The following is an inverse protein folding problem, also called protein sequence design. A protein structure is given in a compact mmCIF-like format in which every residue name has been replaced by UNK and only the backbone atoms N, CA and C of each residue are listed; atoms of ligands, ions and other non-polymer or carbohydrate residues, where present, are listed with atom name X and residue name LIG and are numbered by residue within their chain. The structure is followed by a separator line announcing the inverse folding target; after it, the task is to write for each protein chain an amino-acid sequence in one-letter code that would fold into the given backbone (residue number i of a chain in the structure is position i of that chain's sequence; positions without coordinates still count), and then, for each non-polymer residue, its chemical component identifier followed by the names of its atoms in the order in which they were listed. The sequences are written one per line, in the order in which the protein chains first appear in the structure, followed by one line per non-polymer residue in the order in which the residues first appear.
data_IF_708501059009
#
_entry.id   IF_708501059009
#
_cell.length_a   1.000
_cell.length_b   1.000
_cell.length_c   1.000
_cell.angle_alpha   90.00
_cell.angle_beta   90.00
_cell.angle_gamma   90.00
#
_symmetry.space_group_name_H-M   'P 1'
#
loop_
_entity.id
_entity.type
_entity.pdbx_description
1 polymer ?
#
# COMPACT_ATOMS: atom_id res chain seq x y z
N UNK A 1 -2.82 7.73 44.25
CA UNK A 1 -1.64 8.69 43.49
C UNK A 1 -1.64 8.54 42.22
N UNK A 2 -1.76 7.62 40.98
CA UNK A 2 -1.05 7.40 39.84
C UNK A 2 -2.49 7.28 39.17
N UNK A 3 -3.51 6.86 39.32
CA UNK A 3 -5.06 7.00 38.77
C UNK A 3 -5.49 8.18 38.97
N UNK A 4 -4.85 8.83 39.58
CA UNK A 4 -5.26 10.87 39.06
C UNK A 4 -4.51 11.12 37.89
N UNK A 5 -3.33 10.56 37.42
CA UNK A 5 -3.07 11.38 36.07
C UNK A 5 -3.85 10.81 34.81
N UNK A 6 -4.08 9.71 34.99
CA UNK A 6 -4.73 8.93 34.19
C UNK A 6 -6.00 9.23 34.06
N UNK A 7 -6.69 9.46 35.10
CA UNK A 7 -8.66 9.90 35.51
C UNK A 7 -8.55 11.10 34.66
N UNK A 8 -7.21 12.28 35.05
CA UNK A 8 -7.28 13.87 34.06
C UNK A 8 -7.65 13.48 32.68
N UNK A 9 -6.64 12.57 31.76
CA UNK A 9 -6.46 12.71 30.58
C UNK A 9 -7.96 11.89 30.05
N UNK A 10 -8.77 10.33 30.76
CA UNK A 10 -10.22 10.18 30.46
C UNK A 10 -10.98 10.94 30.35
N UNK A 11 -11.43 11.58 31.63
CA UNK A 11 -12.20 12.18 31.77
C UNK A 11 -12.00 13.79 31.53
N UNK A 12 -11.13 14.43 31.08
CA UNK A 12 -11.53 15.65 29.77
C UNK A 12 -11.26 15.04 28.50
N UNK A 13 -11.04 13.92 28.54
CA UNK A 13 -11.75 13.67 26.80
C UNK A 13 -13.22 13.63 26.67
N UNK A 14 -13.41 12.43 27.79
CA UNK A 14 -15.23 12.37 28.45
C UNK A 14 -15.35 13.53 28.68
N UNK A 15 -15.11 14.89 29.11
CA UNK A 15 -16.08 15.81 29.62
C UNK A 15 -15.97 16.98 29.10
N UNK A 16 -15.92 16.66 27.65
CA UNK A 16 -15.95 17.58 26.51
C UNK A 16 -17.52 17.14 26.14
N UNK A 17 -17.68 15.84 25.63
CA UNK A 17 -19.41 15.05 26.00
C UNK A 17 -19.82 15.14 26.68
N UNK A 18 -19.94 15.02 28.23
CA UNK A 18 -21.01 15.08 29.32
C UNK A 18 -20.43 15.91 30.73
N UNK A 19 -21.43 17.02 31.14
CA UNK A 19 -21.09 17.81 32.34
C UNK A 19 -20.97 16.79 33.44
N UNK A 20 -21.48 15.15 33.25
CA UNK A 20 -21.12 14.28 34.70
C UNK A 20 -19.48 14.56 34.52
N UNK A 21 -18.95 14.25 33.44
CA UNK A 21 -17.43 13.65 33.90
C UNK A 21 -16.38 14.86 33.60
N UNK A 22 -17.23 15.96 33.45
CA UNK A 22 -16.37 17.41 33.87
C UNK A 22 -15.91 17.96 35.50
N UNK A 23 -16.88 17.50 36.49
CA UNK A 23 -16.63 16.84 37.58
C UNK A 23 -15.66 16.14 37.72
N UNK A 24 -16.23 14.89 37.70
CA UNK A 24 -14.99 14.20 37.79
C UNK A 24 -12.88 14.39 37.49
N UNK A 25 -13.07 15.43 36.14
CA UNK A 25 -11.98 15.59 35.89
C UNK A 25 -11.47 16.47 36.85
N UNK A 26 -12.46 17.49 37.31
CA UNK A 26 -11.28 18.50 38.10
C UNK A 26 -11.16 18.24 39.42
N UNK A 27 -11.73 17.10 40.09
CA UNK A 27 -11.32 16.54 41.03
C UNK A 27 -10.48 15.72 41.27
N UNK A 28 -9.40 15.08 39.82
CA UNK A 28 -8.53 14.20 39.12
C UNK A 28 -7.97 15.25 39.01
N UNK A 29 -7.83 16.24 38.22
CA UNK A 29 -7.05 17.31 37.93
C UNK A 29 -6.46 17.91 39.38
N UNK A 30 -7.12 18.16 40.48
CA UNK A 30 -6.87 19.18 42.05
C UNK A 30 -5.82 17.80 42.61
N UNK A 31 -5.99 16.45 42.45
CA UNK A 31 -5.75 15.67 43.07
C UNK A 31 -3.74 15.24 42.33
N UNK A 32 -4.20 15.04 41.02
CA UNK A 32 -2.84 15.05 39.43
C UNK A 32 -1.88 16.36 40.13
N UNK A 33 -2.26 17.50 40.18
CA UNK A 33 -1.49 18.67 40.26
C UNK A 33 -0.81 18.49 41.72
N UNK A 34 -1.49 18.59 42.90
CA UNK A 34 -0.92 18.19 44.03
C UNK A 34 0.03 17.12 44.04
N UNK A 35 -0.27 15.96 43.25
CA UNK A 35 0.99 14.58 43.29
C UNK A 35 2.26 15.61 42.87
N UNK A 36 1.76 16.01 41.87
CA UNK A 36 3.09 16.52 40.71
C UNK A 36 3.60 17.43 42.15
N UNK A 37 3.02 18.61 42.66
CA UNK A 37 3.70 19.60 43.73
C UNK A 37 4.46 18.77 44.91
N UNK A 38 4.27 18.01 44.92
CA UNK A 38 4.77 16.29 46.25
C UNK A 38 3.69 16.40 47.21
N UNK A 39 2.62 17.02 47.17
CA UNK A 39 1.14 17.21 48.23
C UNK A 39 0.70 16.28 48.13
N UNK A 40 -0.07 15.65 49.53
CA UNK A 40 -0.65 14.67 49.73
C UNK A 40 -2.30 14.52 49.04
N UNK A 41 -2.57 13.83 48.25
CA UNK A 41 -4.16 14.11 48.07
C UNK A 41 -5.26 13.69 48.96
N UNK A 42 -5.83 14.57 49.55
CA UNK A 42 -7.13 14.67 50.53
C UNK A 42 -8.65 13.86 49.91
N UNK A 43 -8.45 13.54 48.61
CA UNK A 43 -9.48 13.17 48.70
C UNK A 43 -9.73 11.71 47.80
N UNK A 44 -10.72 10.72 48.49
CA UNK A 44 -10.27 9.27 48.34
C UNK A 44 -10.83 8.97 47.35
N UNK A 45 -11.05 9.49 45.91
CA UNK A 45 -11.33 9.20 44.63
C UNK A 45 -11.11 7.84 44.27
N UNK A 46 -10.11 7.77 45.12
CA UNK A 46 -9.45 6.07 44.30
C UNK A 46 -10.42 5.52 44.68
N UNK A 47 -10.27 5.43 46.40
CA UNK A 47 -11.58 4.57 46.99
C UNK A 47 -12.76 4.40 46.31
N UNK A 48 -13.77 5.76 46.11
CA UNK A 48 -14.92 6.06 45.62
C UNK A 48 -14.83 5.26 44.17
N UNK A 49 -13.81 5.26 43.07
CA UNK A 49 -13.97 4.78 42.05
C UNK A 49 -13.29 3.12 41.84
N UNK A 50 -13.08 3.01 43.00
CA UNK A 50 -12.88 1.15 43.27
C UNK A 50 -14.11 0.57 43.77
N UNK A 51 -14.48 1.35 44.48
CA UNK A 51 -16.18 0.62 45.10
C UNK A 51 -17.01 0.77 44.08
N UNK A 52 -17.29 1.48 43.12
CA UNK A 52 -18.10 1.61 41.87
C UNK A 52 -17.99 0.41 41.12
N UNK A 53 -16.63 0.29 40.49
CA UNK A 53 -16.03 -0.66 39.64
C UNK A 53 -16.48 -1.69 39.93
N UNK A 54 -16.09 -1.94 41.12
CA UNK A 54 -16.20 -3.50 42.14
C UNK A 54 -17.56 -3.91 41.78
N UNK A 55 -18.18 -2.70 42.00
CA UNK A 55 -19.66 -3.17 42.47
C UNK A 55 -20.53 -3.59 41.71
N UNK A 56 -19.88 -2.96 40.35
CA UNK A 56 -20.59 -3.29 38.87
C UNK A 56 -20.13 -4.79 38.38
N UNK A 57 -18.79 -5.07 39.13
CA UNK A 57 -18.38 -6.69 38.04
C UNK A 57 -19.50 -7.82 39.31
N UNK A 58 -18.73 -7.27 40.57
CA UNK A 58 -19.49 -8.40 41.36
C UNK A 58 -20.97 -9.14 41.13
N UNK A 59 -22.16 -8.71 40.31
CA UNK A 59 -22.55 -9.27 40.23
C UNK A 59 -22.28 -10.65 39.30
N UNK A 60 -21.47 -10.46 37.93
CA UNK A 60 -21.20 -11.11 37.20
C UNK A 60 -20.18 -12.43 37.92
N UNK A 61 -18.96 -12.25 38.28
CA UNK A 61 -18.09 -12.95 39.17
C UNK A 61 -17.23 -12.17 40.38
N UNK A 62 -17.40 -13.32 41.59
CA UNK A 62 -16.88 -12.18 42.45
C UNK A 62 -15.14 -12.88 42.59
N UNK A 63 -14.87 -13.08 41.78
CA UNK A 63 -13.86 -13.90 41.82
C UNK A 63 -12.81 -12.66 41.18
N UNK A 64 -13.50 -11.82 40.11
CA UNK A 64 -12.90 -11.14 39.13
C UNK A 64 -13.17 -9.35 39.90
N UNK A 65 -13.97 -10.08 40.53
CA UNK A 65 -14.37 -8.42 41.49
C UNK A 65 -13.38 -8.23 42.77
N UNK A 66 -13.28 -9.50 43.51
CA UNK A 66 -11.81 -9.63 43.99
C UNK A 66 -10.70 -9.66 43.54
N UNK A 67 -10.39 -9.76 42.31
CA UNK A 67 -9.14 -9.81 41.73
C UNK A 67 -8.39 -8.29 40.98
N UNK A 68 -10.27 -7.34 40.85
CA UNK A 68 -9.64 -6.26 40.65
C UNK A 68 -9.48 -5.12 41.93
N UNK A 69 -10.06 -5.60 43.12
CA UNK A 69 -9.95 -4.92 44.32
C UNK A 69 -8.44 -4.75 44.59
N UNK A 70 -8.08 -6.37 44.54
CA UNK A 70 -6.39 -6.63 44.85
C UNK A 70 -5.64 -5.69 43.80
N UNK A 71 -5.74 -5.88 42.87
CA UNK A 71 -4.62 -5.29 42.33
C UNK A 71 -5.17 -4.07 41.35
N UNK A 72 -6.26 -3.40 41.86
CA UNK A 72 -6.33 -2.14 41.64
C UNK A 72 -5.23 -0.88 41.24
N UNK A 73 -4.28 -0.64 42.21
CA UNK A 73 -2.94 -0.11 41.52
C UNK A 73 -2.25 -0.60 40.75
N UNK A 74 -1.81 -1.73 41.04
CA UNK A 74 -1.67 -2.43 39.71
C UNK A 74 -1.74 -2.13 38.16
N UNK A 75 -2.87 -2.42 38.03
CA UNK A 75 -3.77 -2.34 36.86
C UNK A 75 -3.72 -0.56 36.57
N UNK A 76 -4.08 -0.09 37.52
CA UNK A 76 -4.11 1.24 37.31
C UNK A 76 -2.63 1.76 36.82
N UNK A 77 -1.65 1.60 36.84
CA UNK A 77 -0.15 1.65 36.95
C UNK A 77 0.43 0.90 34.96
N UNK A 78 -0.55 -0.04 34.47
CA UNK A 78 0.04 -0.97 33.76
C UNK A 78 -0.59 0.05 32.58
N UNK A 79 -2.13 0.52 32.96
CA UNK A 79 -3.23 1.71 31.80
C UNK A 79 -1.85 2.78 31.88
N UNK A 80 -1.76 3.58 33.13
CA UNK A 80 -1.10 4.54 32.30
C UNK A 80 0.53 4.78 31.67
N UNK A 81 0.99 3.37 31.86
CA UNK A 81 2.31 2.97 30.97
C UNK A 81 1.68 3.09 29.92
N UNK A 82 0.83 2.37 29.24
CA UNK A 82 0.29 1.53 28.09
C UNK A 82 0.11 3.24 27.38
N UNK A 83 -0.74 3.95 27.94
CA UNK A 83 -1.08 5.34 27.52
C UNK A 83 0.22 6.38 27.20
N UNK A 84 0.98 6.56 28.20
CA UNK A 84 2.24 7.15 27.77
C UNK A 84 2.75 6.70 26.73
N UNK A 85 3.18 5.24 26.63
CA UNK A 85 4.17 4.60 25.70
C UNK A 85 2.91 4.74 23.91
N UNK A 86 1.80 5.19 24.07
CA UNK A 86 0.67 5.18 22.75
C UNK A 86 0.99 6.50 22.76
N UNK A 87 1.01 7.47 23.25
CA UNK A 87 1.19 9.32 23.35
C UNK A 87 2.56 9.51 22.63
N UNK A 88 3.41 8.82 23.35
CA UNK A 88 5.12 8.80 22.50
C UNK A 88 5.09 8.38 20.89
N UNK A 89 4.33 6.79 20.94
CA UNK A 89 4.39 5.99 19.97
C UNK A 89 3.38 7.76 18.47
N UNK A 90 2.72 8.16 18.91
CA UNK A 90 2.07 8.84 17.98
C UNK A 90 2.61 10.51 18.03
N UNK A 91 3.20 11.02 19.07
CA UNK A 91 4.12 12.17 18.50
C UNK A 91 5.22 11.72 17.60
N UNK A 92 5.98 10.71 18.00
CA UNK A 92 7.00 10.20 17.00
C UNK A 92 6.57 9.90 15.48
N UNK A 93 5.58 9.49 15.39
CA UNK A 93 4.86 9.16 14.12
C UNK A 93 4.53 10.41 13.28
N UNK A 94 3.73 11.36 14.11
CA UNK A 94 3.34 12.85 13.20
C UNK A 94 4.34 13.49 13.32
N UNK A 95 5.66 13.48 13.84
CA UNK A 95 7.02 13.96 14.16
C UNK A 95 7.83 13.45 12.70
N UNK A 96 8.04 12.03 12.27
CA UNK A 96 8.20 11.25 11.26
C UNK A 96 7.40 11.75 10.19
N UNK A 97 6.19 11.86 10.15
CA UNK A 97 5.30 11.99 8.84
C UNK A 97 5.83 13.67 8.45
N UNK A 98 6.24 14.28 9.30
CA UNK A 98 6.32 15.96 8.95
C UNK A 98 7.71 16.23 8.35
N UNK A 99 8.39 15.72 8.58
CA UNK A 99 9.82 15.38 8.53
C UNK A 99 10.40 14.50 7.34
N UNK A 100 10.09 13.54 7.29
CA UNK A 100 10.08 12.15 6.18
C UNK A 100 9.00 11.76 5.64
N UNK A 101 7.91 12.04 5.65
CA UNK A 101 6.83 11.74 4.76
C UNK A 101 6.09 10.12 5.22
N UNK A 102 6.81 9.56 6.34
CA UNK A 102 6.36 8.48 6.38
C UNK A 102 6.50 8.56 8.34
N UNK A 103 5.68 7.26 9.20
CA UNK A 103 5.50 7.29 10.58
C UNK A 103 6.56 6.79 11.27
N UNK A 104 7.26 6.50 10.51
CA UNK A 104 8.68 5.52 11.29
C UNK A 104 9.93 6.06 11.52
N UNK A 105 9.93 7.04 10.73
CA UNK A 105 11.70 7.62 10.27
C UNK A 105 12.32 7.45 9.45
N UNK A 106 13.49 8.52 9.37
CA UNK A 106 14.07 8.22 7.91
C UNK A 106 14.80 7.27 7.55
N UNK A 107 14.83 5.99 8.20
CA UNK A 107 15.43 4.96 7.49
C UNK A 107 14.29 3.20 7.52
N UNK A 108 12.94 4.00 7.73
CA UNK A 108 11.57 3.28 7.43
C UNK A 108 11.39 3.62 6.35
N UNK A 109 11.15 2.00 5.58
CA UNK A 109 10.46 1.66 4.02
C UNK A 109 8.63 1.65 4.33
N UNK A 110 8.15 1.49 5.46
CA UNK A 110 7.25 1.13 6.04
C UNK A 110 5.85 2.48 5.13
N UNK A 111 4.73 2.16 4.94
CA UNK A 111 3.69 3.21 4.54
C UNK A 111 2.88 3.37 5.95
N UNK A 112 2.80 4.63 6.58
CA UNK A 112 1.67 4.59 7.18
C UNK A 112 0.41 4.35 7.36
N UNK A 113 -0.01 3.78 8.07
CA UNK A 113 -1.61 3.05 8.72
C UNK A 113 -2.53 4.78 8.77
N UNK A 114 -1.92 5.30 8.63
CA UNK A 114 -2.89 6.88 9.03
C UNK A 114 -2.31 7.90 8.15
N UNK A 115 -2.16 7.71 6.79
CA UNK A 115 -2.19 8.31 5.62
C UNK A 115 -3.67 9.32 5.77
N UNK A 116 -3.68 10.88 5.75
CA UNK A 116 -4.93 11.06 5.86
C UNK A 116 -5.11 11.73 4.07
N UNK A 117 -4.25 11.30 3.01
CA UNK A 117 -4.16 11.08 1.64
C UNK A 117 -4.87 9.51 0.72
N UNK A 118 -5.49 8.74 2.14
CA UNK A 118 -6.33 7.78 2.17
C UNK A 118 -6.13 6.68 1.28
N UNK A 119 -4.75 6.33 1.20
CA UNK A 119 -4.04 5.22 0.53
C UNK A 119 -3.34 4.14 1.10
N UNK A 120 -3.60 3.37 1.53
CA UNK A 120 -3.11 2.02 1.87
C UNK A 120 -3.34 1.24 2.97
N UNK A 121 -4.82 0.57 2.87
CA UNK A 121 -5.06 -0.87 3.64
C UNK A 121 -4.38 -2.21 3.04
N UNK A 122 -3.39 -2.74 4.15
CA UNK A 122 -2.75 -3.81 4.37
C UNK A 122 -2.51 -4.63 5.18
N UNK A 123 -3.57 -5.12 5.96
CA UNK A 123 -3.00 -6.57 6.94
C UNK A 123 -2.14 -7.30 6.59
N UNK A 124 -0.94 -7.01 7.36
CA UNK A 124 -0.07 -8.64 7.33
C UNK A 124 1.40 -8.49 6.82
N UNK A 125 2.12 -7.87 6.79
CA UNK A 125 3.20 -8.80 6.80
C UNK A 125 4.61 -9.25 5.41
N UNK A 126 4.55 -7.47 4.86
CA UNK A 126 5.50 -7.68 3.60
C UNK A 126 6.61 -7.28 4.20
N UNK A 127 7.72 -8.06 4.07
CA UNK A 127 9.20 -7.37 4.58
C UNK A 127 9.64 -6.51 2.92
N UNK A 128 9.42 -5.20 3.00
CA UNK A 128 10.29 -4.31 1.64
C UNK A 128 11.82 -4.16 2.65
N UNK A 129 12.92 -5.03 2.68
CA UNK A 129 13.92 -4.60 2.53
C UNK A 129 14.69 -3.85 1.17
N UNK A 130 14.90 -3.20 1.27
CA UNK A 130 15.64 -2.23 0.12
C UNK A 130 16.06 -2.88 -0.79
N UNK A 131 15.66 -3.75 -1.76
CA UNK A 131 16.13 -4.25 -2.68
C UNK A 131 16.16 -3.35 -3.85
N UNK A 132 17.85 -2.03 -3.89
CA UNK A 132 17.36 -1.17 -4.85
C UNK A 132 17.72 -2.28 -6.29
N UNK A 133 16.45 -1.87 -7.20
CA UNK A 133 16.09 -2.13 -8.65
C UNK A 133 17.49 -1.84 -9.42
N UNK A 134 17.95 -2.64 -10.40
CA UNK A 134 18.75 -2.22 -11.79
C UNK A 134 18.29 -2.11 -11.95
N UNK A 135 18.27 -0.37 -13.26
CA UNK A 135 18.08 -0.86 -14.33
C UNK A 135 17.91 -1.45 -15.59
N UNK A 136 17.00 -2.07 -16.52
CA UNK A 136 16.86 -3.28 -17.45
C UNK A 136 18.30 -3.03 -18.48
N UNK A 137 18.49 -4.33 -18.66
CA UNK A 137 19.82 -4.52 -19.45
C UNK A 137 19.25 -4.00 -20.90
N UNK A 138 18.29 -3.82 -20.95
CA UNK A 138 17.85 -3.92 -22.92
C UNK A 138 16.20 -3.11 -22.60
N UNK A 139 16.20 -1.89 -23.55
CA UNK A 139 15.23 -1.30 -23.95
C UNK A 139 14.71 -2.04 -24.95
N UNK A 140 15.07 -2.75 -25.68
CA UNK A 140 14.15 -3.50 -26.78
C UNK A 140 12.96 -3.87 -26.59
N UNK A 141 11.66 -4.03 -27.17
CA UNK A 141 10.74 -4.92 -26.60
C UNK A 141 9.32 -3.83 -27.45
N UNK A 142 8.25 -4.17 -27.63
CA UNK A 142 6.47 -3.09 -28.27
C UNK A 142 6.90 -1.96 -27.49
N UNK A 143 7.36 -1.15 -28.36
CA UNK A 143 7.11 0.21 -28.26
C UNK A 143 5.80 1.25 -28.27
N UNK A 144 5.37 2.43 -27.91
CA UNK A 144 4.60 3.59 -28.03
C UNK A 144 5.74 4.45 -28.35
N UNK A 145 5.03 5.57 -29.57
CA UNK A 145 6.28 6.51 -30.08
C UNK A 145 7.09 6.79 -30.73
N UNK A 146 8.21 7.36 -30.84
CA UNK A 146 9.22 7.84 -31.08
C UNK A 146 10.54 7.54 -30.50
N UNK A 147 10.92 6.49 -30.82
CA UNK A 147 12.62 6.01 -29.79
C UNK A 147 13.57 6.71 -29.96
N UNK A 148 13.25 8.69 -29.85
CA UNK A 148 14.22 9.63 -29.76
C UNK A 148 13.69 10.19 -28.14
N UNK A 149 12.67 9.94 -27.62
CA UNK A 149 12.38 10.69 -26.70
C UNK A 149 13.30 10.08 -25.14
N UNK A 150 12.62 10.26 -23.94
CA UNK A 150 12.57 9.98 -23.19
C UNK A 150 12.19 8.29 -22.64
N UNK A 151 12.92 7.38 -22.57
CA UNK A 151 11.85 5.91 -22.57
C UNK A 151 11.04 6.24 -21.27
N UNK A 152 10.22 5.51 -21.03
CA UNK A 152 9.12 5.37 -20.04
C UNK A 152 9.34 3.70 -19.90
N UNK A 153 9.76 2.93 -19.47
CA UNK A 153 9.32 0.96 -19.22
C UNK A 153 9.01 1.00 -18.37
N UNK A 154 7.65 0.01 -18.57
CA UNK A 154 6.82 -0.76 -17.84
C UNK A 154 7.13 -2.17 -18.14
N UNK A 155 7.67 -3.03 -16.45
CA UNK A 155 7.43 -4.30 -16.48
C UNK A 155 5.62 -4.84 -15.60
N UNK A 156 5.31 -5.22 -16.65
CA UNK A 156 3.74 -5.67 -16.67
C UNK A 156 3.09 -6.94 -16.53
N UNK A 157 2.37 -7.51 -15.78
CA UNK A 157 2.04 -8.85 -15.91
C UNK A 157 0.38 -8.36 -16.34
N UNK A 158 -0.46 -9.16 -17.56
CA UNK A 158 -1.46 -8.89 -18.45
C UNK A 158 -2.67 -9.10 -17.28
N UNK A 159 -2.10 -9.99 -16.71
CA UNK A 159 -3.55 -10.54 -15.98
C UNK A 159 -3.45 -9.90 -14.16
N UNK A 160 -2.57 -8.95 -14.04
CA UNK A 160 -2.67 -8.34 -12.32
C UNK A 160 -3.84 -7.39 -12.96
N UNK A 161 -4.41 -6.83 -11.54
CA UNK A 161 -4.82 -5.18 -11.53
C UNK A 161 -4.27 -4.02 -11.17
N UNK A 162 -2.82 -4.29 -10.81
CA UNK A 162 -2.34 -2.79 -10.82
C UNK A 162 -1.82 -2.69 -11.90
N UNK A 163 -1.19 -3.38 -13.13
CA UNK A 163 -1.11 -3.44 -13.89
C UNK A 163 -2.42 -2.84 -15.08
N UNK A 164 -3.37 -3.35 -14.90
CA UNK A 164 -4.71 -2.74 -15.39
C UNK A 164 -4.97 -1.62 -14.86
N UNK A 165 -4.70 -1.11 -13.88
CA UNK A 165 -4.82 0.37 -13.43
C UNK A 165 -3.64 1.50 -14.31
N UNK A 166 -2.59 1.21 -14.59
CA UNK A 166 -1.75 1.54 -15.03
C UNK A 166 -2.27 2.54 -16.44
N UNK A 167 -2.91 1.72 -17.15
CA UNK A 167 -3.23 1.46 -18.87
C UNK A 167 -4.01 3.57 -19.55
N UNK A 168 -4.82 3.65 -18.05
CA UNK A 168 -5.24 5.35 -18.36
C UNK A 168 -4.63 6.39 -18.06
N UNK A 169 -3.11 5.90 -17.23
CA UNK A 169 -2.07 6.66 -16.81
C UNK A 169 -0.93 6.62 -17.72
N UNK A 170 -0.74 5.54 -18.24
CA UNK A 170 -0.10 5.21 -19.85
C UNK A 170 -0.31 6.15 -20.81
N UNK A 171 -1.77 5.94 -21.00
CA UNK A 171 -2.15 6.69 -22.20
C UNK A 171 -2.17 8.37 -22.25
N UNK A 172 -2.30 8.60 -20.90
CA UNK A 172 -2.02 10.18 -20.56
C UNK A 172 -0.99 10.43 -20.38
N UNK A 173 -0.06 10.15 -20.60
CA UNK A 173 1.24 9.73 -20.36
C UNK A 173 1.78 10.41 -21.85
N UNK A 174 1.55 9.56 -22.59
CA UNK A 174 1.91 9.41 -23.96
C UNK A 174 1.31 11.04 -24.87
N UNK A 175 -0.48 11.01 -24.53
CA UNK A 175 -1.22 12.07 -24.62
C UNK A 175 -0.45 13.60 -24.51
N UNK A 176 -0.05 13.68 -23.55
CA UNK A 176 0.84 15.03 -23.08
C UNK A 176 2.16 14.76 -23.35
N UNK A 177 2.91 13.81 -23.82
CA UNK A 177 4.48 14.00 -23.97
C UNK A 177 4.18 13.99 -25.22
N UNK A 178 3.72 13.52 -26.17
CA UNK A 178 3.81 12.93 -27.49
C UNK A 178 5.53 12.35 -28.09
N UNK A 179 5.96 12.70 -28.69
CA UNK A 179 7.42 12.41 -28.83
C UNK A 179 8.77 12.65 -28.19
N UNK A 180 8.20 13.54 -26.89
CA UNK A 180 9.20 13.63 -25.66
C UNK A 180 9.48 12.41 -25.31
N UNK A 181 8.76 11.33 -25.05
CA UNK A 181 8.95 10.28 -24.42
C UNK A 181 8.04 9.31 -25.21
N UNK A 182 8.88 7.99 -25.46
CA UNK A 182 8.30 6.41 -25.55
C UNK A 182 7.91 5.68 -24.92
N UNK A 183 6.64 4.73 -24.78
CA UNK A 183 6.55 3.85 -23.86
C UNK A 183 7.17 2.42 -24.34
N UNK A 184 7.68 1.47 -23.49
CA UNK A 184 8.02 0.46 -23.80
C UNK A 184 7.44 -0.57 -22.97
N UNK A 185 6.51 -1.73 -23.36
CA UNK A 185 6.16 -2.94 -22.09
C UNK A 185 6.94 -3.99 -22.53
N UNK A 186 7.08 -4.79 -20.52
CA UNK A 186 7.70 -5.75 -21.27
C UNK A 186 6.76 -6.58 -20.38
N UNK A 187 6.95 -7.80 -21.23
CA UNK A 187 6.10 -9.08 -19.77
C UNK A 187 6.81 -9.51 -19.21
N UNK A 188 6.27 -9.17 -17.57
CA UNK A 188 6.96 -10.02 -16.13
C UNK A 188 5.82 -10.77 -15.77
N UNK A 189 5.14 -12.00 -16.36
CA UNK A 189 4.40 -12.93 -16.11
C UNK A 189 4.71 -13.39 -14.83
N UNK A 190 4.13 -12.74 -13.86
CA UNK A 190 3.94 -13.01 -12.09
C UNK A 190 3.47 -14.33 -11.53
N UNK A 191 2.97 -14.44 -10.67
CA UNK A 191 2.61 -15.57 -10.02
C UNK A 191 0.79 -15.83 -10.14
N UNK A 192 0.39 -14.95 -11.37
CA UNK A 192 -1.17 -14.90 -11.87
C UNK A 192 -1.18 -15.80 -12.55
N UNK A 193 -2.75 -16.57 -12.27
CA UNK A 193 -2.93 -17.41 -13.43
C UNK A 193 -3.33 -16.79 -15.01
N UNK A 194 -2.85 -17.88 -15.84
CA UNK A 194 -2.86 -17.46 -17.26
C UNK A 194 -2.11 -16.13 -17.68
N UNK A 195 -1.42 -15.81 -16.91
CA UNK A 195 -0.29 -14.88 -17.51
C UNK A 195 0.68 -15.00 -18.30
N UNK A 196 1.42 -15.88 -18.10
CA UNK A 196 2.74 -16.66 -19.49
C UNK A 196 1.39 -16.79 -20.25
N UNK A 197 0.02 -17.17 -20.62
CA UNK A 197 -0.52 -17.35 -21.90
C UNK A 197 -0.76 -15.84 -22.63
N UNK A 198 -1.33 -15.35 -21.74
CA UNK A 198 -1.30 -13.86 -22.15
C UNK A 198 -0.33 -13.19 -23.09
N UNK A 199 1.24 -13.01 -21.79
CA UNK A 199 2.02 -13.00 -22.44
C UNK A 199 2.38 -13.16 -23.98
N UNK A 200 2.14 -14.62 -24.20
CA UNK A 200 2.55 -15.14 -25.19
C UNK A 200 1.17 -14.51 -26.25
N UNK A 201 -0.20 -15.02 -26.02
CA UNK A 201 -0.82 -14.15 -27.00
C UNK A 201 -0.84 -12.61 -27.25
N UNK A 202 -0.35 -11.85 -26.39
CA UNK A 202 -0.06 -10.42 -27.19
C UNK A 202 1.39 -10.79 -28.10
N UNK A 203 2.50 -11.68 -28.18
CA UNK A 203 3.30 -11.72 -29.00
C UNK A 203 2.38 -12.13 -30.32
N UNK A 204 1.75 -13.26 -30.25
CA UNK A 204 0.90 -14.23 -31.14
C UNK A 204 0.33 -12.75 -32.12
N UNK A 205 -0.16 -11.46 -31.53
CA UNK A 205 -0.78 -10.53 -32.18
C UNK A 205 0.30 -9.90 -32.52
N UNK A 206 1.22 -9.84 -32.15
CA UNK A 206 2.14 -8.67 -32.81
C UNK A 206 2.46 -9.45 -34.19
N UNK A 207 2.54 -10.94 -34.50
CA UNK A 207 3.01 -11.51 -35.50
C UNK A 207 2.49 -10.94 -36.88
N UNK A 208 0.75 -9.95 -36.14
CA UNK A 208 -0.11 -9.70 -36.99
C UNK A 208 0.10 -8.04 -37.26
N UNK A 209 0.94 -8.03 -36.50
CA UNK A 209 0.97 -5.90 -36.67
C UNK A 209 -0.16 -5.47 -35.73
N UNK A 210 -0.29 -6.45 -34.69
CA UNK A 210 -1.69 -5.99 -33.61
C UNK A 210 -1.63 -5.99 -32.19
N UNK A 211 -0.18 -6.05 -31.87
CA UNK A 211 0.14 -5.86 -30.23
C UNK A 211 -0.31 -5.21 -29.84
N UNK A 212 -0.38 -4.11 -29.73
CA UNK A 212 -1.05 -2.93 -29.01
C UNK A 212 -2.81 -3.08 -28.72
N UNK A 213 -3.27 -3.72 -29.89
CA UNK A 213 -4.87 -3.51 -29.58
C UNK A 213 -4.90 -5.10 -29.09
N UNK A 214 -3.82 -5.87 -28.62
CA UNK A 214 -4.24 -7.16 -28.16
C UNK A 214 -4.07 -6.80 -26.85
N UNK A 215 -3.11 -6.18 -26.71
CA UNK A 215 -2.70 -5.60 -25.29
C UNK A 215 -3.72 -4.95 -24.06
N UNK A 216 -4.38 -4.15 -25.17
CA UNK A 216 -5.48 -3.03 -24.96
C UNK A 216 -6.69 -3.81 -24.56
N UNK A 217 -7.27 -5.03 -25.45
CA UNK A 217 -8.14 -5.64 -25.51
C UNK A 217 -8.00 -6.60 -24.02
N UNK A 218 -6.65 -7.15 -23.92
CA UNK A 218 -6.81 -8.14 -22.59
C UNK A 218 -6.48 -7.46 -21.68
N UNK A 219 -6.45 -6.54 -21.62
CA UNK A 219 -6.42 -5.29 -20.04
C UNK A 219 -8.17 -4.97 -20.26
N UNK A 220 -8.59 -4.71 -20.94
CA UNK A 220 -10.43 -4.18 -21.14
C UNK A 220 -10.85 -5.98 -20.76
N UNK A 221 -10.68 -6.87 -21.24
CA UNK A 221 -11.17 -8.29 -20.97
C UNK A 221 -10.82 -8.62 -19.79
N UNK A 222 -9.61 -8.53 -19.01
CA UNK A 222 -8.91 -8.94 -18.06
C UNK A 222 -9.65 -9.76 -17.13
N UNK A 223 -10.89 -9.66 -16.48
CA UNK A 223 -11.70 -10.19 -15.92
C UNK A 223 -11.96 -11.84 -16.46
N UNK A 224 -12.48 -11.72 -17.38
CA UNK A 224 -12.41 -13.06 -18.48
C UNK A 224 -11.37 -13.80 -18.78
N UNK A 225 -10.00 -13.31 -19.39
CA UNK A 225 -8.82 -13.62 -19.53
C UNK A 225 -8.61 -14.37 -17.96
N UNK A 226 -8.44 -13.92 -16.83
CA UNK A 226 -8.24 -14.47 -15.69
C UNK A 226 -9.41 -15.63 -15.27
N UNK A 227 -10.79 -15.73 -15.52
CA UNK A 227 -11.35 -16.72 -15.69
C UNK A 227 -11.25 -18.23 -16.50
N UNK A 228 -11.78 -17.62 -18.03
CA UNK A 228 -11.43 -18.87 -18.77
C UNK A 228 -10.12 -18.91 -19.36
N UNK A 229 -8.62 -18.11 -19.12
CA UNK A 229 -7.47 -18.30 -20.16
C UNK A 229 -7.51 -18.36 -21.44
N UNK A 230 -7.16 -19.39 -21.94
CA UNK A 230 -7.04 -19.48 -23.64
C UNK A 230 -7.90 -19.35 -24.22
N UNK A 231 -9.20 -19.29 -23.70
CA UNK A 231 -10.40 -19.58 -24.51
C UNK A 231 -10.93 -18.03 -24.64
N UNK A 232 -10.91 -17.04 -23.87
CA UNK A 232 -10.88 -16.00 -23.60
C UNK A 232 -9.77 -15.35 -24.47
N UNK A 233 -8.23 -15.46 -24.84
CA UNK A 233 -7.35 -14.72 -25.07
C UNK A 233 -8.07 -14.98 -27.05
N UNK A 234 -8.31 -16.07 -27.16
CA UNK A 234 -8.65 -16.87 -28.45
C UNK A 234 -10.17 -15.67 -28.81
N UNK A 235 -10.67 -15.42 -27.71
CA UNK A 235 -12.18 -14.51 -28.19
C UNK A 235 -11.94 -13.14 -28.76
N UNK A 236 -10.38 -13.00 -27.86
CA UNK A 236 -10.20 -11.31 -28.12
C UNK A 236 -9.19 -10.90 -29.52
N UNK A 237 -8.91 -12.34 -30.10
CA UNK A 237 -8.13 -12.35 -30.95
C UNK A 237 -9.29 -12.59 -32.58
N UNK A 238 -10.37 -13.20 -32.21
CA UNK A 238 -11.24 -13.55 -33.18
C UNK A 238 -12.23 -11.74 -32.97
N UNK A 239 -12.35 -11.49 -32.07
CA UNK A 239 -12.94 -10.09 -31.90
C UNK A 239 -11.95 -8.69 -32.46
N UNK A 240 -10.98 -9.05 -32.80
CA UNK A 240 -10.21 -7.97 -33.19
C UNK A 240 -9.95 -8.26 -34.67
N UNK A 241 -10.40 -9.11 -35.16
CA UNK A 241 -10.45 -9.91 -36.80
C UNK A 241 -9.09 -10.15 -37.06
N UNK A 242 -8.65 -10.93 -36.00
CA UNK A 242 -6.60 -11.76 -36.41
C UNK A 242 -7.16 -13.09 -37.04
N UNK A 243 -6.23 -13.37 -37.84
CA UNK A 243 -6.23 -14.67 -38.35
C UNK A 243 -6.23 -15.81 -37.29
N UNK A 244 -7.36 -16.29 -36.98
CA UNK A 244 -7.81 -17.16 -35.78
C UNK A 244 -6.52 -18.80 -35.90
N UNK A 245 -7.03 -18.89 -37.05
CA UNK A 245 -5.63 -20.33 -37.68
C UNK A 245 -4.50 -19.83 -37.65
N UNK A 246 -4.04 -18.99 -37.81
CA UNK A 246 -2.73 -18.49 -37.28
C UNK A 246 -2.15 -18.21 -35.91
N UNK A 247 -2.97 -17.36 -34.77
CA UNK A 247 -3.12 -16.99 -33.68
C UNK A 247 -2.82 -18.23 -32.64
N UNK A 248 -3.86 -19.35 -33.16
CA UNK A 248 -3.99 -20.81 -32.78
C UNK A 248 -2.72 -21.62 -32.31
N UNK A 249 -2.59 -21.93 -33.86
CA UNK A 249 -0.92 -22.69 -34.09
C UNK A 249 0.06 -21.82 -33.85
N UNK A 250 0.16 -20.83 -33.95
CA UNK A 250 0.93 -19.79 -32.62
C UNK A 250 1.13 -19.81 -31.20
N UNK A 251 -0.15 -19.76 -30.39
CA UNK A 251 -0.43 -20.15 -29.15
C UNK A 251 0.03 -21.44 -28.91
N UNK A 252 -0.38 -22.55 -29.64
CA UNK A 252 -0.37 -24.35 -29.66
C UNK A 252 0.95 -24.51 -30.00
N UNK A 253 1.79 -24.03 -30.38
CA UNK A 253 3.28 -24.58 -30.47
C UNK A 253 4.44 -23.35 -29.43
N UNK A 254 3.52 -22.88 -28.62
CA UNK A 254 4.17 -21.71 -27.63
C UNK A 254 5.48 -21.05 -28.31
N UNK A 255 5.31 -20.33 -29.72
CA UNK A 255 6.67 -20.03 -30.51
C UNK A 255 7.03 -18.88 -29.56
N UNK A 256 6.40 -17.86 -29.25
CA UNK A 256 7.26 -17.01 -28.61
C UNK A 256 7.30 -17.12 -27.15
N UNK A 257 7.41 -18.34 -26.88
CA UNK A 257 7.36 -18.25 -25.39
C UNK A 257 9.04 -18.00 -25.15
N UNK A 258 9.84 -18.12 -26.05
CA UNK A 258 11.66 -17.62 -25.79
C UNK A 258 11.65 -16.30 -25.15
N UNK A 259 10.77 -15.51 -26.20
CA UNK A 259 10.94 -13.96 -26.03
C UNK A 259 10.21 -13.46 -24.95
N UNK A 260 8.69 -13.88 -24.50
CA UNK A 260 8.31 -13.90 -22.87
C UNK A 260 9.26 -14.20 -21.98
N UNK A 261 10.32 -15.27 -21.74
CA UNK A 261 11.28 -15.72 -20.74
C UNK A 261 12.20 -14.50 -20.88
N UNK A 262 12.56 -14.59 -22.16
CA UNK A 262 14.28 -13.34 -22.10
C UNK A 262 13.51 -12.11 -21.14
N UNK A 263 11.92 -11.14 -21.87
CA UNK A 263 11.64 -10.04 -20.85
C UNK A 263 11.73 -10.39 -19.36
N UNK A 264 11.03 -11.77 -18.83
CA UNK A 264 10.95 -12.23 -17.78
C UNK A 264 12.35 -12.39 -16.53
N UNK A 265 13.05 -12.89 -17.45
CA UNK A 265 14.44 -12.99 -16.94
C UNK A 265 15.22 -11.80 -17.10
N UNK A 266 15.02 -10.14 -18.01
CA UNK A 266 15.67 -9.16 -17.81
C UNK A 266 14.78 -8.65 -16.35
N UNK A 267 13.48 -9.02 -16.30
CA UNK A 267 12.86 -8.49 -14.84
C UNK A 267 13.82 -9.20 -13.72
N UNK A 268 14.11 -10.38 -13.64
CA UNK A 268 14.81 -10.84 -12.68
C UNK A 268 16.16 -10.47 -12.02
N UNK A 269 17.17 -9.72 -13.78
CA UNK A 269 18.14 -9.18 -13.60
C UNK A 269 18.22 -7.79 -13.09
N UNK A 270 17.40 -7.09 -13.23
CA UNK A 270 16.74 -5.93 -12.94
C UNK A 270 16.02 -5.71 -11.20
N UNK A 271 15.88 -7.04 -10.68
CA UNK A 271 15.38 -7.25 -9.34
C UNK A 271 14.29 -7.25 -9.14
N UNK A 272 12.89 -6.86 -10.35
CA UNK A 272 11.87 -6.64 -9.89
C UNK A 272 11.63 -7.83 -9.28
N UNK A 273 10.14 -7.08 -7.88
CA UNK A 273 10.08 -8.20 -7.45
C UNK A 273 8.39 -7.66 -7.44
N UNK A 274 7.65 -6.78 -8.06
CA UNK A 274 6.26 -6.41 -8.39
C UNK A 274 5.85 -6.01 -9.44
N UNK A 275 4.64 -5.69 -9.65
CA UNK A 275 4.46 -5.42 -11.37
C UNK A 275 3.00 -4.44 -10.81
N UNK A 276 2.88 -2.83 -11.46
CA UNK A 276 3.87 -2.62 -12.55
C UNK A 276 4.92 -1.75 -11.83
N UNK A 277 5.77 -2.55 -12.27
CA UNK A 277 7.53 -1.50 -11.83
C UNK A 277 7.87 -0.27 -13.21
N UNK A 278 8.19 0.76 -12.88
CA UNK A 278 8.21 1.99 -13.78
C UNK A 278 9.97 2.01 -13.97
N UNK A 279 11.05 2.19 -15.45
CA UNK A 279 12.11 2.88 -15.22
C UNK A 279 11.70 4.03 -16.08
N UNK A 280 12.06 5.53 -15.43
CA UNK A 280 11.88 6.27 -16.20
C UNK A 280 13.06 7.03 -15.86
N UNK A 281 13.71 7.34 -16.81
CA UNK A 281 15.54 8.13 -16.99
C UNK A 281 16.09 6.87 -15.48
N UNK A 282 16.55 7.61 -14.61
CA UNK A 282 17.35 6.95 -13.19
C UNK A 282 16.41 6.90 -12.41
N UNK A 283 14.87 7.06 -12.76
CA UNK A 283 14.22 7.19 -11.74
C UNK A 283 13.66 5.59 -11.39
N UNK A 284 13.17 4.88 -10.43
CA UNK A 284 12.16 3.57 -10.56
C UNK A 284 10.70 3.98 -10.06
N UNK A 285 9.97 3.29 -9.79
CA UNK A 285 8.66 3.32 -9.51
C UNK A 285 8.05 1.44 -9.20
N UNK A 286 7.89 0.94 -7.87
CA UNK A 286 7.38 -0.05 -8.32
C UNK A 286 5.89 0.16 -7.83
N UNK A 287 4.79 -0.67 -8.16
CA UNK A 287 3.23 -0.74 -7.85
C UNK A 287 2.83 0.79 -9.05
N UNK A 288 1.51 0.26 -8.37
CA UNK A 288 0.85 1.64 -9.38
C UNK A 288 1.19 2.90 -9.04
N UNK A 289 1.22 3.99 -9.40
CA UNK A 289 1.71 5.51 -9.05
C UNK A 289 0.66 5.96 -9.94
N UNK A 290 -0.03 7.31 -9.46
CA UNK A 290 -1.12 8.25 -9.72
C UNK A 290 -0.34 9.06 -10.60
N UNK A 291 -0.72 9.65 -12.21
CA UNK A 291 -0.36 9.87 -13.16
C UNK A 291 0.52 11.56 -12.79
N UNK A 292 0.37 12.32 -11.37
CA UNK A 292 1.34 13.14 -10.69
C UNK A 292 2.22 12.52 -10.57
N UNK A 293 2.95 11.81 -9.80
CA UNK A 293 3.98 11.20 -9.52
C UNK A 293 4.80 10.40 -10.67
N UNK A 294 4.67 10.08 -11.98
CA UNK A 294 4.89 10.12 -13.29
C UNK A 294 5.61 11.00 -13.49
N UNK A 295 4.35 11.90 -13.78
CA UNK A 295 4.77 13.27 -14.67
C UNK A 295 5.93 13.84 -14.21
N UNK A 296 6.08 13.66 -12.16
CA UNK A 296 7.01 14.89 -11.89
C UNK A 296 8.53 14.30 -12.25
N UNK A 297 8.27 12.65 -12.55
CA UNK A 297 9.34 12.07 -12.86
C UNK A 297 9.78 12.48 -14.05
N UNK A 298 8.76 12.30 -15.20
CA UNK A 298 8.89 12.65 -16.42
C UNK A 298 9.62 13.80 -16.32
N UNK A 299 9.19 15.34 -15.87
CA UNK A 299 9.73 16.38 -15.93
C UNK A 299 10.87 16.55 -15.39
N UNK A 300 11.30 15.60 -14.42
CA UNK A 300 12.81 16.18 -14.00
C UNK A 300 13.72 15.64 -14.92
N UNK A 301 13.57 14.51 -15.31
CA UNK A 301 14.55 13.66 -16.57
C UNK A 301 14.67 14.49 -17.82
N UNK A 302 13.18 14.91 -18.34
CA UNK A 302 13.50 15.68 -19.73
C UNK A 302 13.89 17.11 -19.41
N UNK A 303 14.25 17.50 -18.10
CA UNK A 303 15.15 19.32 -17.87
C UNK A 303 16.73 18.82 -17.69
N UNK A 304 16.68 17.43 -17.87
CA UNK A 304 18.91 17.23 -18.10
C UNK A 304 19.38 17.19 -19.65
#
# INVERSE_FOLDING_TARGET
MVFCLFAVAIFAVLGLFSAKYRAYASEAWSCAFKTMTLRKCDTGFDEKMKSKIVAKILPYSAATARFVHEQFVAISWILVASTLVSGIMVAQAAYNTYAYGNCNGPDATEACIFNPAGTGFSACGVSTTGKSLNYPPSLEGHSLGTKTGLAVVEFGCFTCPYTKKTEPVVKQMLAEYGDRIYFVFKSFPASHQHDWDSAEAAECAAEQNRYWDYHDAIFAGQTEVRANGTAALQEIAQNLGLNTAQFSQCMSSHKYLAVVNESYTEGLISKIYGTPTFFIGNETFVGYKDYGVLKDAIERELKK
#
